data_IF_648114160559
#
_entry.id   IF_648114160559
#
_cell.length_a   1.000
_cell.length_b   1.000
_cell.length_c   1.000
_cell.angle_alpha   90.00
_cell.angle_beta   90.00
_cell.angle_gamma   90.00
#
_symmetry.space_group_name_H-M   'P 1'
#
loop_
_entity.id
_entity.type
_entity.pdbx_description
1 polymer ?
#
# COMPACT_ATOMS: atom_id res chain seq x y z
N UNK A 1 -20.83 16.33 31.22
CA UNK A 1 -21.24 15.63 29.90
C UNK A 1 -21.31 14.24 29.77
N UNK A 2 -23.03 13.79 29.77
CA UNK A 2 -23.18 12.45 29.94
C UNK A 2 -22.82 11.20 28.72
N UNK A 3 -21.73 10.59 28.94
CA UNK A 3 -21.00 9.90 28.07
C UNK A 3 -22.70 8.50 27.54
N UNK A 4 -22.86 8.71 26.48
CA UNK A 4 -23.81 7.79 25.75
C UNK A 4 -23.33 6.56 25.91
N UNK A 5 -24.17 5.40 27.05
CA UNK A 5 -23.92 4.26 27.26
C UNK A 5 -23.91 3.53 26.11
N UNK A 6 -22.97 3.21 25.56
CA UNK A 6 -22.97 2.06 23.84
C UNK A 6 -22.62 0.82 24.96
N UNK A 7 -24.32 0.18 25.33
CA UNK A 7 -23.97 -0.95 26.34
C UNK A 7 -23.82 -2.11 24.81
N UNK A 8 -23.16 -2.46 25.00
CA UNK A 8 -22.59 -3.56 23.97
C UNK A 8 -23.29 -4.92 24.41
N UNK A 9 -24.06 -5.58 23.53
CA UNK A 9 -25.12 -6.73 23.53
C UNK A 9 -23.95 -7.67 24.18
N UNK A 10 -24.51 -8.64 25.12
CA UNK A 10 -23.91 -9.90 26.09
C UNK A 10 -23.13 -10.67 24.58
N UNK A 11 -24.16 -10.95 23.29
CA UNK A 11 -23.02 -11.68 22.35
C UNK A 11 -21.78 -11.41 21.57
N UNK A 12 -21.83 -9.74 21.51
CA UNK A 12 -21.33 -9.04 20.51
C UNK A 12 -19.61 -8.96 21.50
N UNK A 13 -19.71 -8.98 23.19
CA UNK A 13 -19.18 -8.84 24.34
C UNK A 13 -18.05 -10.31 24.10
N UNK A 14 -18.92 -11.12 24.37
CA UNK A 14 -18.03 -12.97 23.64
C UNK A 14 -17.53 -12.74 22.50
N UNK A 15 -18.06 -12.00 21.09
CA UNK A 15 -17.53 -12.15 20.24
C UNK A 15 -15.84 -11.94 20.11
N UNK A 16 -15.69 -10.68 21.27
CA UNK A 16 -14.34 -9.63 21.25
C UNK A 16 -13.54 -10.67 21.80
N UNK A 17 -13.79 -10.66 23.07
CA UNK A 17 -13.12 -11.28 24.19
C UNK A 17 -12.63 -13.09 23.31
N UNK A 18 -12.90 -13.75 22.39
CA UNK A 18 -12.52 -14.95 21.43
C UNK A 18 -11.32 -14.27 19.85
N UNK A 19 -11.28 -13.32 19.83
CA UNK A 19 -10.34 -12.90 18.97
C UNK A 19 -9.10 -12.96 19.36
N UNK A 20 -8.04 -13.41 18.42
CA UNK A 20 -6.74 -13.74 18.89
C UNK A 20 -5.96 -12.46 19.55
N UNK A 21 -6.38 -11.29 18.44
CA UNK A 21 -5.71 -10.06 19.31
C UNK A 21 -6.46 -9.37 20.21
N UNK A 22 -7.18 -10.18 20.97
CA UNK A 22 -7.92 -9.51 22.03
C UNK A 22 -6.76 -10.41 23.24
N UNK A 23 -6.50 -11.12 22.78
CA UNK A 23 -5.77 -12.96 23.60
C UNK A 23 -4.78 -12.50 24.60
N UNK A 24 -4.50 -12.61 25.59
CA UNK A 24 -3.77 -12.73 26.66
C UNK A 24 -2.45 -13.52 26.41
N UNK A 25 -1.23 -13.07 26.89
CA UNK A 25 -0.06 -13.46 27.44
C UNK A 25 0.19 -13.85 28.80
N UNK A 26 0.00 -15.37 29.23
CA UNK A 26 0.39 -15.63 30.38
C UNK A 26 2.04 -14.82 31.10
N UNK A 27 2.60 -15.12 29.68
CA UNK A 27 4.16 -15.30 30.46
C UNK A 27 4.28 -13.95 30.89
N UNK A 28 3.56 -13.20 30.32
CA UNK A 28 3.74 -11.77 30.73
C UNK A 28 2.56 -10.67 31.50
N UNK A 29 2.47 -11.39 32.60
CA UNK A 29 1.22 -10.93 33.61
C UNK A 29 1.83 -10.32 34.50
N UNK A 30 3.36 -9.98 34.60
CA UNK A 30 3.75 -9.33 35.28
C UNK A 30 4.82 -8.39 34.71
N UNK A 31 4.40 -7.81 33.20
CA UNK A 31 5.20 -7.02 32.49
C UNK A 31 5.55 -5.40 32.84
N UNK A 32 4.78 -5.08 33.77
CA UNK A 32 4.43 -3.75 34.12
C UNK A 32 5.35 -3.92 36.00
N UNK A 33 6.08 -4.85 35.85
CA UNK A 33 6.69 -4.62 37.33
C UNK A 33 8.42 -5.21 36.99
N UNK A 34 8.43 -5.54 35.67
CA UNK A 34 9.99 -5.97 35.11
C UNK A 34 10.45 -4.39 34.89
N UNK A 35 12.25 -5.04 34.86
CA UNK A 35 13.11 -3.79 35.00
C UNK A 35 13.02 -3.25 33.19
N UNK A 36 12.70 -1.87 33.34
CA UNK A 36 12.47 -1.17 31.65
C UNK A 36 13.58 -1.66 30.41
N UNK A 37 14.20 -2.28 30.91
CA UNK A 37 15.29 -2.69 29.72
C UNK A 37 14.51 -4.12 28.84
N UNK A 38 13.83 -4.95 30.35
CA UNK A 38 13.09 -6.17 29.66
C UNK A 38 12.59 -5.88 29.07
N UNK A 39 11.12 -5.30 29.85
CA UNK A 39 9.87 -4.04 28.99
C UNK A 39 10.62 -3.84 27.46
N UNK A 40 11.36 -3.12 27.38
CA UNK A 40 11.80 -2.72 25.59
C UNK A 40 12.18 -4.15 25.03
N UNK A 41 12.97 -4.97 25.65
CA UNK A 41 13.48 -6.34 24.55
C UNK A 41 12.17 -6.89 24.48
N UNK A 42 11.29 -7.29 25.33
CA UNK A 42 10.03 -7.78 25.25
C UNK A 42 9.11 -6.87 23.72
N UNK A 43 8.75 -5.72 24.28
CA UNK A 43 8.40 -5.17 23.10
C UNK A 43 8.87 -5.41 21.68
N UNK A 44 10.16 -5.16 21.57
CA UNK A 44 11.15 -5.14 20.41
C UNK A 44 10.90 -6.57 19.75
N UNK A 45 11.53 -7.74 20.67
CA UNK A 45 11.16 -8.70 20.66
C UNK A 45 9.84 -9.94 19.97
N UNK A 46 8.68 -8.87 20.11
CA UNK A 46 7.36 -9.32 19.93
C UNK A 46 7.02 -8.82 19.15
N UNK A 47 7.62 -7.92 18.37
CA UNK A 47 7.14 -7.76 16.45
C UNK A 47 7.93 -8.88 15.88
N UNK A 48 8.73 -9.71 15.94
CA UNK A 48 9.11 -11.00 15.10
C UNK A 48 7.67 -11.83 14.52
N UNK A 49 6.49 -11.69 15.32
CA UNK A 49 5.01 -11.80 15.03
C UNK A 49 4.39 -11.47 14.07
N UNK A 50 5.04 -10.20 13.51
CA UNK A 50 4.17 -9.56 12.74
C UNK A 50 5.04 -9.56 11.19
N UNK A 51 6.25 -9.84 11.12
CA UNK A 51 7.23 -10.36 10.04
C UNK A 51 6.45 -12.36 9.42
N UNK A 52 6.66 -12.92 10.93
CA UNK A 52 6.14 -13.95 10.62
C UNK A 52 4.85 -14.45 9.58
N UNK A 53 3.89 -13.70 10.30
CA UNK A 53 2.34 -13.69 9.68
C UNK A 53 2.65 -12.55 8.24
N UNK A 54 3.39 -12.41 8.02
CA UNK A 54 3.67 -11.40 6.56
C UNK A 54 4.10 -12.81 5.66
N UNK A 55 5.00 -13.07 6.02
CA UNK A 55 5.61 -14.44 5.45
C UNK A 55 4.38 -15.35 4.76
N UNK A 56 3.75 -15.60 6.26
CA UNK A 56 2.97 -16.79 5.43
C UNK A 56 1.93 -16.21 4.86
N UNK A 57 1.38 -14.75 4.72
CA UNK A 57 0.63 -14.32 3.47
C UNK A 57 1.01 -14.33 2.55
N UNK A 58 2.37 -14.30 1.90
CA UNK A 58 3.10 -14.35 0.50
C UNK A 58 1.96 -14.07 -0.53
N UNK A 59 1.41 -15.52 -0.50
CA UNK A 59 0.57 -16.00 -1.89
C UNK A 59 -0.76 -15.02 -2.09
N UNK A 60 -1.31 -14.82 -0.83
CA UNK A 60 -2.48 -13.68 -0.81
C UNK A 60 -1.84 -12.19 -1.03
N UNK A 61 -0.73 -11.85 -0.57
CA UNK A 61 0.21 -10.57 -0.93
C UNK A 61 -0.19 -10.21 -2.49
N UNK A 62 0.71 -11.47 -2.89
CA UNK A 62 0.64 -11.74 -4.51
C UNK A 62 -0.60 -11.87 -6.02
N UNK A 63 -1.44 -12.67 -5.28
CA UNK A 63 -3.17 -12.26 -5.59
C UNK A 63 -3.53 -10.47 -5.39
N UNK A 64 -3.59 -10.31 -4.26
CA UNK A 64 -3.93 -8.99 -4.49
C UNK A 64 -2.80 -7.72 -5.01
N UNK A 65 -2.14 -7.87 -5.42
CA UNK A 65 -1.27 -6.69 -6.14
C UNK A 65 -1.08 -7.65 -7.28
N UNK A 66 -1.26 -8.75 -8.15
CA UNK A 66 -1.41 -8.69 -9.03
C UNK A 66 -2.60 -8.22 -9.65
N UNK A 67 -3.88 -8.53 -9.02
CA UNK A 67 -4.96 -7.61 -9.39
C UNK A 67 -5.60 -6.28 -9.50
N UNK A 68 -4.69 -5.80 -8.23
CA UNK A 68 -4.62 -3.92 -8.08
C UNK A 68 -3.56 -3.69 -9.45
N UNK A 69 -2.28 -4.32 -9.82
CA UNK A 69 -1.93 -3.86 -10.78
C UNK A 69 -2.45 -3.97 -12.55
N UNK A 70 -3.21 -4.99 -12.51
CA UNK A 70 -4.34 -4.83 -13.44
C UNK A 70 -5.29 -4.31 -13.52
N UNK A 71 -5.62 -3.57 -12.56
CA UNK A 71 -6.86 -2.27 -12.97
C UNK A 71 -5.96 -1.41 -13.11
N UNK A 72 -4.82 -0.86 -12.25
CA UNK A 72 -4.59 0.25 -12.52
C UNK A 72 -4.23 0.75 -14.04
N UNK A 73 -3.46 -0.50 -14.28
CA UNK A 73 -3.23 -0.39 -15.87
C UNK A 73 -4.38 -0.12 -16.81
N UNK A 74 -5.66 -0.38 -16.17
CA UNK A 74 -6.59 -0.23 -17.13
C UNK A 74 -7.26 1.53 -16.91
N UNK A 75 -6.63 2.31 -16.03
CA UNK A 75 -6.96 3.43 -15.23
C UNK A 75 -7.83 3.89 -14.09
N UNK A 76 -7.97 2.53 -13.34
CA UNK A 76 -8.31 2.52 -12.17
C UNK A 76 -7.63 3.05 -11.19
N UNK A 77 -8.29 3.56 -9.36
CA UNK A 77 -7.21 3.59 -8.58
C UNK A 77 -7.23 2.65 -7.58
N UNK A 78 -6.13 2.62 -6.51
CA UNK A 78 -6.29 2.00 -5.66
C UNK A 78 -6.73 2.75 -4.12
N UNK A 79 -7.66 2.67 -3.92
CA UNK A 79 -8.11 3.12 -2.47
C UNK A 79 -7.73 2.15 -1.31
N UNK A 80 -7.42 2.79 -0.40
CA UNK A 80 -7.42 1.92 1.02
C UNK A 80 -8.65 2.61 2.10
N UNK A 81 -9.08 1.93 2.52
CA UNK A 81 -10.49 2.46 3.56
C UNK A 81 -10.24 1.52 5.08
N UNK A 82 -9.77 2.48 5.95
CA UNK A 82 -9.47 2.04 7.31
C UNK A 82 -9.66 2.80 8.63
N UNK A 83 -9.91 2.76 9.97
CA UNK A 83 -10.03 3.46 11.22
C UNK A 83 -8.85 3.21 11.64
N UNK A 84 -8.84 3.99 12.77
CA UNK A 84 -7.36 4.13 14.11
C UNK A 84 -6.41 3.91 13.23
N UNK A 85 -4.83 3.33 13.73
CA UNK A 85 -4.01 2.96 13.33
C UNK A 85 -4.14 2.23 12.23
N UNK A 86 -4.88 1.73 11.69
CA UNK A 86 -4.85 0.54 10.41
C UNK A 86 -5.07 1.98 9.39
N UNK A 87 -6.03 2.56 9.48
CA UNK A 87 -6.34 4.08 8.27
C UNK A 87 -5.18 4.93 8.28
N UNK A 88 -4.37 4.89 9.23
CA UNK A 88 -3.73 5.86 9.23
C UNK A 88 -1.91 5.47 8.78
N UNK A 89 -1.98 4.11 9.06
CA UNK A 89 -0.93 3.30 7.98
C UNK A 89 -1.41 2.89 6.76
N UNK A 90 -2.38 3.40 5.99
CA UNK A 90 -3.14 3.23 4.79
C UNK A 90 -2.88 4.61 4.67
N UNK A 91 -3.17 6.24 4.84
CA UNK A 91 -2.63 7.18 4.65
C UNK A 91 -1.34 7.19 4.63
N UNK A 92 -0.30 6.94 5.10
CA UNK A 92 1.08 6.77 5.16
C UNK A 92 1.47 6.00 3.60
N UNK A 93 1.42 5.23 3.71
CA UNK A 93 1.50 4.09 2.34
C UNK A 93 1.05 4.80 1.17
N UNK A 94 -0.20 5.50 1.16
CA UNK A 94 -0.97 6.34 -0.01
C UNK A 94 0.21 7.44 -0.48
N UNK A 95 0.38 8.09 0.84
CA UNK A 95 1.07 9.39 0.76
C UNK A 95 2.45 9.35 0.12
N UNK A 96 3.18 8.20 0.65
CA UNK A 96 4.38 7.78 -0.06
C UNK A 96 4.59 7.32 -1.62
N UNK A 97 3.25 6.93 -2.52
CA UNK A 97 3.33 6.62 -3.47
C UNK A 97 3.70 7.51 -4.37
N UNK A 98 3.61 8.95 -4.11
CA UNK A 98 3.81 10.10 -4.82
C UNK A 98 5.31 10.52 -4.76
N UNK A 99 6.25 10.63 -3.83
CA UNK A 99 7.64 10.91 -4.13
C UNK A 99 7.81 9.71 -4.62
N UNK A 100 7.85 8.41 -4.49
CA UNK A 100 8.76 7.13 -4.68
C UNK A 100 8.36 6.84 -6.02
N UNK A 101 6.89 7.44 -6.71
CA UNK A 101 6.94 6.38 -8.01
C UNK A 101 6.42 7.37 -8.71
N UNK A 102 6.55 8.71 -8.42
CA UNK A 102 5.89 10.15 -9.31
C UNK A 102 4.17 9.74 -9.70
N UNK A 103 3.74 9.03 -8.93
CA UNK A 103 2.57 9.06 -9.00
C UNK A 103 1.32 10.20 -9.11
N UNK A 104 0.50 10.07 -9.61
CA UNK A 104 -0.55 11.33 -9.78
C UNK A 104 -1.19 11.24 -7.89
N UNK A 105 -1.51 12.26 -6.99
CA UNK A 105 -2.10 12.06 -6.20
C UNK A 105 -3.60 11.12 -5.56
N UNK A 106 -4.08 11.11 -6.83
CA UNK A 106 -5.22 9.95 -6.93
C UNK A 106 -5.27 8.62 -7.28
N UNK A 107 -3.77 8.29 -7.94
CA UNK A 107 -4.03 7.49 -8.06
C UNK A 107 -3.81 6.19 -6.78
N UNK A 108 -3.27 6.79 -5.61
CA UNK A 108 -3.63 6.09 -4.62
C UNK A 108 -4.10 7.16 -3.51
N UNK A 109 -4.95 6.61 -3.11
CA UNK A 109 -5.77 7.16 -1.84
C UNK A 109 -6.29 6.18 -0.70
N UNK A 110 -6.27 6.74 0.29
CA UNK A 110 -6.88 6.69 1.68
C UNK A 110 -8.15 7.48 2.32
N UNK A 111 -8.98 6.24 2.96
CA UNK A 111 -10.14 6.92 3.35
C UNK A 111 -10.25 6.58 4.66
N UNK A 112 -9.98 7.35 5.97
CA UNK A 112 -9.93 7.26 7.27
C UNK A 112 -11.10 7.56 7.90
N UNK A 113 -11.67 6.64 8.38
CA UNK A 113 -12.96 6.47 9.77
C UNK A 113 -12.87 7.95 10.25
N UNK A 114 -13.75 9.20 10.64
CA UNK A 114 -13.43 10.43 11.03
C UNK A 114 -12.71 11.54 10.28
N UNK A 115 -12.29 11.55 9.22
CA UNK A 115 -11.93 11.79 7.75
C UNK A 115 -10.17 12.23 8.55
N UNK A 116 -9.57 13.51 7.75
CA UNK A 116 -8.79 14.10 7.91
C UNK A 116 -8.41 14.56 9.61
N UNK A 117 -9.18 15.15 10.45
CA UNK A 117 -9.55 15.07 12.03
C UNK A 117 -8.93 13.89 12.89
N UNK A 118 -8.95 12.67 12.65
CA UNK A 118 -8.71 11.49 12.70
C UNK A 118 -7.61 11.09 12.43
N UNK A 119 -6.95 11.59 11.49
CA UNK A 119 -5.54 11.18 11.40
C UNK A 119 -4.59 12.03 12.66
N UNK A 120 -4.67 13.40 13.16
CA UNK A 120 -3.95 13.82 14.26
C UNK A 120 -4.55 13.47 15.77
N UNK A 121 -6.38 13.18 15.61
CA UNK A 121 -6.85 13.30 17.08
C UNK A 121 -7.33 11.48 16.70
N UNK A 122 -7.76 10.45 17.88
CA UNK A 122 -8.85 9.64 17.82
C UNK A 122 -10.60 10.33 17.84
N UNK A 123 -11.13 9.76 16.94
CA UNK A 123 -12.41 10.15 16.80
C UNK A 123 -13.80 9.11 17.66
N UNK A 124 -14.22 9.48 18.16
CA UNK A 124 -14.99 8.28 18.94
C UNK A 124 -15.88 8.32 18.21
N UNK A 125 -16.87 6.83 18.05
CA UNK A 125 -17.69 5.96 17.17
C UNK A 125 -17.38 6.53 15.74
N UNK A 126 -16.48 6.94 15.37
CA UNK A 126 -16.44 7.19 13.65
C UNK A 126 -16.07 5.79 13.03
N UNK A 127 -15.41 4.88 13.96
CA UNK A 127 -15.51 3.41 13.33
C UNK A 127 -16.52 2.52 13.16
N UNK A 128 -17.72 2.79 14.19
CA UNK A 128 -18.73 1.96 14.01
C UNK A 128 -19.92 2.29 13.10
N UNK A 129 -19.64 3.62 11.97
CA UNK A 129 -20.73 3.90 11.05
C UNK A 129 -20.49 2.86 10.03
N UNK A 130 -21.57 2.03 9.68
CA UNK A 130 -21.12 1.11 8.46
C UNK A 130 -21.30 2.05 7.16
N UNK A 131 -22.30 2.94 7.02
CA UNK A 131 -23.07 3.50 6.50
C UNK A 131 -22.10 5.14 5.66
N UNK A 132 -21.51 5.41 7.10
CA UNK A 132 -20.02 6.34 6.58
C UNK A 132 -19.34 5.84 5.27
N UNK A 133 -18.85 4.50 5.49
CA UNK A 133 -17.52 4.01 4.82
C UNK A 133 -17.94 3.99 3.22
N UNK A 134 -19.61 3.81 3.10
CA UNK A 134 -20.02 3.49 1.73
C UNK A 134 -20.08 5.38 1.28
N UNK A 135 -20.70 6.04 1.91
CA UNK A 135 -20.44 7.88 2.26
C UNK A 135 -19.21 8.12 1.57
N UNK A 136 -18.36 7.89 1.54
CA UNK A 136 -16.82 8.20 1.84
C UNK A 136 -16.53 7.68 0.46
N UNK A 137 -16.80 6.62 0.28
CA UNK A 137 -16.17 6.12 -1.50
C UNK A 137 -17.06 7.03 -2.43
N UNK A 138 -18.29 7.52 -2.20
CA UNK A 138 -19.15 7.67 -3.11
C UNK A 138 -19.13 9.13 -3.47
N UNK A 139 -18.14 9.72 -2.39
CA UNK A 139 -17.58 11.11 -2.01
C UNK A 139 -16.59 11.51 -2.95
N UNK A 140 -15.65 9.83 -2.99
CA UNK A 140 -14.10 10.06 -3.39
C UNK A 140 -14.43 9.50 -5.15
N UNK A 141 -15.91 9.13 -5.50
CA UNK A 141 -16.49 9.16 -6.83
C UNK A 141 -15.74 7.65 -7.23
N UNK A 142 -16.42 6.89 -6.13
CA UNK A 142 -15.99 5.17 -6.60
C UNK A 142 -16.50 4.83 -8.24
N UNK A 143 -15.66 4.27 -8.83
CA UNK A 143 -16.19 3.72 -10.18
C UNK A 143 -15.68 1.86 -10.21
N UNK A 144 -16.20 1.19 -10.65
CA UNK A 144 -16.46 -0.18 -10.72
C UNK A 144 -14.57 -0.69 -11.44
N UNK A 145 -13.89 0.03 -12.47
CA UNK A 145 -12.35 0.23 -12.84
C UNK A 145 -11.76 0.20 -11.16
N UNK A 146 -11.99 0.68 -10.16
CA UNK A 146 -11.10 0.91 -8.77
C UNK A 146 -10.73 -0.23 -7.99
N UNK A 147 -10.05 -0.14 -7.17
CA UNK A 147 -9.94 -1.69 -6.24
C UNK A 147 -9.66 -0.29 -4.78
N UNK A 148 -10.71 -1.35 -3.85
CA UNK A 148 -10.56 -0.94 -2.55
C UNK A 148 -10.50 -2.17 -1.66
N UNK A 149 -9.21 -1.55 -0.37
CA UNK A 149 -8.77 -2.25 0.61
C UNK A 149 -9.03 -1.96 1.76
N UNK A 150 -9.83 -2.91 1.99
CA UNK A 150 -10.23 -2.49 3.56
C UNK A 150 -9.33 -2.84 4.24
N UNK A 151 -8.94 -2.16 5.64
CA UNK A 151 -7.62 -2.65 6.59
C UNK A 151 -8.65 -2.52 8.19
N UNK A 152 -8.44 -3.34 8.94
CA UNK A 152 -8.57 -3.12 9.91
C UNK A 152 -8.01 -4.28 10.93
N UNK A 153 -7.33 -4.49 12.17
CA UNK A 153 -7.08 -5.71 13.07
C UNK A 153 -7.52 -6.37 13.47
N UNK A 154 -8.95 -5.92 13.84
CA UNK A 154 -10.19 -6.93 14.67
C UNK A 154 -11.00 -7.53 13.05
N UNK A 155 -10.66 -7.12 11.59
CA UNK A 155 -11.62 -7.78 10.80
C UNK A 155 -12.91 -7.36 10.84
N UNK A 156 -13.50 -6.76 11.81
CA UNK A 156 -14.62 -6.63 12.52
C UNK A 156 -15.45 -4.95 12.28
N UNK A 157 -14.26 -3.94 12.22
CA UNK A 157 -14.75 -2.27 11.79
C UNK A 157 -15.79 -1.67 11.24
N UNK A 158 -17.05 -1.52 11.69
CA UNK A 158 -18.45 -1.24 10.78
C UNK A 158 -18.32 -0.77 9.63
N UNK A 159 -17.56 0.52 9.84
CA UNK A 159 -17.05 1.41 8.83
C UNK A 159 -16.49 0.81 7.43
N UNK A 160 -15.08 -0.07 7.53
CA UNK A 160 -14.33 -0.58 7.06
C UNK A 160 -15.46 -2.09 6.15
N UNK A 161 -15.97 -2.46 7.07
CA UNK A 161 -16.88 -3.76 6.27
C UNK A 161 -17.92 -3.03 5.34
N UNK A 162 -18.53 -2.04 5.59
CA UNK A 162 -19.65 -1.02 4.82
C UNK A 162 -18.93 -1.08 3.76
N UNK A 163 -17.77 0.19 3.81
CA UNK A 163 -17.04 -0.04 2.61
C UNK A 163 -17.03 -0.28 1.60
N UNK A 164 -16.21 -1.73 2.14
CA UNK A 164 -15.99 -3.00 1.16
C UNK A 164 -16.72 -3.77 0.42
N UNK A 165 -17.71 -3.53 1.06
CA UNK A 165 -19.23 -4.25 0.84
C UNK A 165 -20.22 -3.54 -0.35
N UNK A 166 -19.99 -2.04 -0.13
CA UNK A 166 -20.57 -1.04 -0.58
C UNK A 166 -19.26 -1.48 -2.48
N UNK A 167 -18.21 -1.38 -2.23
CA UNK A 167 -17.34 -1.11 -3.11
C UNK A 167 -17.66 -2.36 -4.14
N UNK A 168 -17.80 -3.94 -3.35
CA UNK A 168 -17.91 -4.79 -4.11
C UNK A 168 -19.09 -4.80 -5.14
N UNK A 169 -20.66 -4.13 -4.37
CA UNK A 169 -21.92 -3.87 -5.13
C UNK A 169 -21.68 -2.84 -6.16
N UNK A 170 -20.84 -2.26 -6.12
CA UNK A 170 -20.40 -0.92 -7.64
C UNK A 170 -19.63 -1.83 -8.65
N UNK A 171 -19.33 -3.22 -8.30
CA UNK A 171 -17.69 -3.53 -8.81
C UNK A 171 -16.62 -3.30 -9.65
N UNK A 172 -16.17 -2.63 -8.32
CA UNK A 172 -14.96 -2.70 -7.86
C UNK A 172 -14.31 -3.92 -7.09
N UNK A 173 -13.12 -4.34 -7.66
CA UNK A 173 -12.27 -5.27 -7.24
C UNK A 173 -12.27 -5.13 -5.53
N UNK A 174 -12.17 -6.03 -4.88
CA UNK A 174 -12.29 -5.63 -3.06
C UNK A 174 -10.99 -6.81 -2.74
N UNK A 175 -10.40 -5.88 -1.90
CA UNK A 175 -9.48 -7.07 -0.58
C UNK A 175 -9.56 -6.59 0.64
N UNK A 176 -9.22 -7.52 1.38
CA UNK A 176 -9.15 -7.05 2.88
C UNK A 176 -7.61 -7.59 3.65
N UNK A 177 -7.18 -6.88 4.25
CA UNK A 177 -6.27 -6.90 5.07
C UNK A 177 -6.56 -6.90 6.68
N UNK A 178 -6.56 -7.97 7.12
CA UNK A 178 -7.17 -8.42 8.69
C UNK A 178 -5.72 -8.92 9.57
N UNK A 179 -6.09 -8.92 10.48
CA UNK A 179 -5.26 -9.72 11.63
C UNK A 179 -5.65 -10.82 12.38
N UNK A 180 -7.39 -10.72 12.18
CA UNK A 180 -7.83 -12.18 12.59
C UNK A 180 -8.46 -12.66 11.54
N UNK A 181 -8.00 -14.06 11.47
CA UNK A 181 -8.62 -15.08 10.21
C UNK A 181 -10.24 -15.25 10.35
N UNK A 182 -10.65 -15.72 9.13
CA UNK A 182 -12.33 -15.94 8.35
C UNK A 182 -12.94 -14.44 9.37
N UNK A 183 -12.69 -13.24 9.59
CA UNK A 183 -13.00 -12.25 9.59
C UNK A 183 -14.63 -11.83 9.19
N UNK A 184 -15.38 -10.84 9.48
CA UNK A 184 -16.26 -10.14 8.50
C UNK A 184 -15.79 -9.49 7.42
N UNK A 185 -14.43 -8.83 7.55
CA UNK A 185 -14.52 -7.47 6.16
C UNK A 185 -13.70 -9.09 5.51
N UNK A 186 -12.93 -10.17 5.84
CA UNK A 186 -12.25 -11.10 4.92
C UNK A 186 -13.47 -11.68 3.96
N UNK A 187 -14.46 -11.82 4.63
CA UNK A 187 -16.07 -12.39 4.06
C UNK A 187 -16.51 -11.28 3.25
N UNK A 188 -16.73 -10.55 3.27
CA UNK A 188 -17.16 -9.17 2.49
C UNK A 188 -16.37 -8.85 1.19
N UNK A 189 -14.99 -9.02 1.21
CA UNK A 189 -13.84 -8.60 -0.13
C UNK A 189 -13.85 -9.89 -0.78
N UNK A 190 -13.44 -10.03 -2.21
CA UNK A 190 -12.99 -10.68 -2.91
C UNK A 190 -11.68 -12.17 -2.79
N UNK A 191 -10.89 -11.07 -2.11
CA UNK A 191 -9.54 -11.33 -1.84
C UNK A 191 -9.33 -11.17 -0.21
N UNK A 192 -8.43 -12.07 0.52
CA UNK A 192 -8.28 -11.43 1.90
C UNK A 192 -6.73 -11.76 2.23
N UNK A 193 -5.83 -10.99 2.88
CA UNK A 193 -4.70 -10.71 3.29
C UNK A 193 -4.68 -11.19 4.79
N UNK A 194 -4.54 -12.51 4.89
CA UNK A 194 -4.93 -12.53 6.88
C UNK A 194 -3.37 -12.91 7.30
N UNK A 195 -3.11 -11.76 8.28
CA UNK A 195 -1.58 -11.43 9.13
C UNK A 195 -1.91 -11.81 10.17
N UNK A 196 -2.30 -13.03 11.07
CA UNK A 196 -2.58 -13.82 12.21
C UNK A 196 -1.01 -13.49 12.66
N UNK A 197 -0.86 -12.35 13.77
CA UNK A 197 -0.32 -11.95 14.64
C UNK A 197 -0.55 -12.51 15.89
N UNK A 198 -1.31 -13.23 16.40
CA UNK A 198 -1.59 -13.66 17.68
C UNK A 198 -1.54 -12.43 18.51
N UNK A 199 -2.18 -13.04 19.86
CA UNK A 199 -1.96 -11.75 21.24
C UNK A 199 -0.94 -10.86 21.00
N UNK A 200 -0.85 -9.42 21.17
CA UNK A 200 0.15 -8.60 22.09
C UNK A 200 0.93 -8.42 22.92
N UNK A 201 1.81 -8.18 23.08
CA UNK A 201 2.33 -7.72 24.14
C UNK A 201 1.37 -6.95 24.86
N UNK A 202 0.75 -5.97 24.71
CA UNK A 202 0.22 -5.13 25.70
C UNK A 202 -1.51 -6.00 25.08
N UNK A 203 -2.34 -6.60 25.64
CA UNK A 203 -3.50 -7.03 25.43
C UNK A 203 -4.03 -5.95 24.24
N UNK A 204 -4.79 -6.17 23.87
CA UNK A 204 -5.66 -5.64 22.67
C UNK A 204 -4.95 -4.37 21.72
N UNK A 205 -3.68 -4.21 22.50
CA UNK A 205 -2.46 -2.76 21.50
C UNK A 205 -2.48 -3.37 20.10
N UNK A 206 -3.33 -3.48 19.07
CA UNK A 206 -3.16 -3.71 17.65
C UNK A 206 -2.02 -2.79 17.11
N UNK A 207 -2.31 -1.66 17.61
CA UNK A 207 -0.92 -0.59 17.03
C UNK A 207 0.31 -1.17 17.10
N UNK A 208 0.69 -2.44 18.09
CA UNK A 208 1.64 -3.25 18.06
C UNK A 208 2.24 -3.98 16.86
N UNK A 209 2.45 -5.30 16.95
CA UNK A 209 2.80 -6.73 15.97
C UNK A 209 1.73 -6.60 14.81
N UNK A 210 0.17 -6.30 14.94
CA UNK A 210 -0.57 -5.99 14.15
C UNK A 210 -0.39 -4.87 13.37
N UNK A 211 -0.22 -4.01 13.51
CA UNK A 211 0.24 -2.30 12.95
C UNK A 211 1.32 -2.91 12.37
N UNK A 212 2.54 -3.30 12.45
CA UNK A 212 3.29 -3.33 11.97
C UNK A 212 3.35 -4.68 10.86
N UNK A 213 2.53 -5.47 11.33
CA UNK A 213 2.29 -6.37 10.07
C UNK A 213 1.87 -5.77 8.93
N UNK A 214 0.49 -4.82 9.12
CA UNK A 214 0.07 -3.59 8.12
C UNK A 214 0.67 -3.22 7.59
N UNK A 215 1.86 -2.80 7.83
CA UNK A 215 2.53 -1.74 7.55
C UNK A 215 3.47 -2.52 6.32
N UNK A 216 3.94 -3.37 6.97
CA UNK A 216 4.62 -4.72 5.87
C UNK A 216 4.15 -5.12 4.55
N UNK A 217 2.38 -5.47 5.10
CA UNK A 217 1.77 -6.03 3.86
C UNK A 217 1.64 -4.46 2.72
N UNK A 218 1.14 -3.55 3.40
CA UNK A 218 0.72 -2.28 2.35
C UNK A 218 2.39 -1.80 1.96
N UNK A 219 3.43 -1.59 1.84
CA UNK A 219 4.39 -1.05 1.81
C UNK A 219 4.54 -2.40 0.55
N UNK A 220 4.14 -3.58 1.31
CA UNK A 220 4.77 -4.97 -0.10
C UNK A 220 3.94 -4.39 -0.86
N UNK A 221 2.53 -4.27 -0.84
CA UNK A 221 1.53 -4.49 -2.04
C UNK A 221 1.59 -3.08 -2.61
N UNK A 222 2.00 -1.84 -2.22
CA UNK A 222 2.48 -0.44 -3.10
C UNK A 222 3.51 -0.79 -4.01
N UNK A 223 4.10 -1.04 -3.64
CA UNK A 223 5.83 -1.16 -3.93
C UNK A 223 5.16 -2.68 -5.06
N UNK A 224 5.03 -3.96 -4.75
CA UNK A 224 4.94 -4.83 -5.98
C UNK A 224 4.07 -3.87 -6.98
N UNK A 225 2.94 -3.16 -6.61
CA UNK A 225 2.05 -3.24 -7.88
C UNK A 225 2.99 -2.00 -8.68
N UNK A 226 3.92 -1.29 -8.20
CA UNK A 226 4.67 0.21 -8.92
C UNK A 226 5.76 -0.51 -9.72
N UNK A 227 6.20 -1.69 -9.29
CA UNK A 227 6.94 -2.37 -10.17
C UNK A 227 6.69 -2.97 -10.79
N UNK A 228 5.39 -3.50 -10.95
CA UNK A 228 4.64 -4.45 -12.17
C UNK A 228 4.33 -3.35 -13.03
N UNK A 229 3.79 -2.16 -12.53
CA UNK A 229 3.87 -0.88 -13.85
C UNK A 229 4.86 -0.22 -14.20
N UNK A 230 5.69 -1.12 -14.06
CA UNK A 230 7.18 -0.24 -14.45
C UNK A 230 7.47 1.10 -14.01
N UNK A 231 7.28 1.24 -13.01
CA UNK A 231 8.18 2.52 -12.05
C UNK A 231 9.67 1.93 -11.46
N UNK A 232 10.03 1.37 -11.61
CA UNK A 232 11.43 0.66 -11.47
C UNK A 232 12.38 0.18 -12.54
N UNK A 233 13.57 0.34 -12.59
CA UNK A 233 14.57 -0.63 -12.97
C UNK A 233 15.12 -1.80 -12.40
N UNK A 234 14.36 -2.59 -12.06
CA UNK A 234 15.65 -3.94 -10.88
C UNK A 234 15.26 -2.84 -9.97
N UNK A 235 16.35 -2.82 -8.71
CA UNK A 235 16.53 -1.96 -7.54
C UNK A 235 16.39 -0.53 -7.74
N UNK A 236 16.68 -0.08 -9.10
CA UNK A 236 16.28 1.58 -9.10
C UNK A 236 14.73 2.53 -9.12
N UNK A 237 14.21 3.04 -8.44
CA UNK A 237 13.31 3.74 -8.71
C UNK A 237 13.55 5.06 -10.18
N UNK A 238 13.08 4.51 -10.98
CA UNK A 238 13.29 5.72 -12.34
C UNK A 238 12.23 6.32 -12.33
N UNK A 239 11.30 6.32 -11.84
CA UNK A 239 9.84 7.30 -11.98
C UNK A 239 9.75 8.35 -11.24
N UNK A 240 10.57 8.96 -11.14
CA UNK A 240 11.44 9.86 -10.28
C UNK A 240 11.54 11.11 -11.14
N UNK A 241 11.42 12.72 -10.45
CA UNK A 241 11.54 13.84 -11.19
C UNK A 241 12.70 14.77 -9.99
N UNK A 242 13.53 14.78 -10.55
CA UNK A 242 14.60 15.61 -9.88
C UNK A 242 14.73 17.02 -9.52
N UNK A 243 13.89 17.32 -8.92
CA UNK A 243 13.37 18.83 -8.30
C UNK A 243 14.42 19.02 -7.41
N UNK A 244 15.14 18.65 -6.83
CA UNK A 244 16.51 19.25 -5.49
C UNK A 244 17.65 18.73 -5.79
N UNK A 245 18.89 19.54 -5.40
CA UNK A 245 20.06 18.91 -5.71
C UNK A 245 20.41 17.68 -4.89
N UNK A 246 19.67 17.02 -4.01
CA UNK A 246 19.85 15.34 -3.31
C UNK A 246 19.52 14.47 -4.54
N UNK A 247 18.09 14.76 -4.97
CA UNK A 247 17.73 14.58 -5.99
C UNK A 247 18.05 14.50 -7.74
N UNK A 248 18.77 15.58 -7.78
CA UNK A 248 19.52 15.51 -9.09
C UNK A 248 20.78 14.62 -9.33
N UNK A 249 21.58 14.36 -8.01
CA UNK A 249 22.74 13.65 -7.76
C UNK A 249 22.54 12.31 -7.81
N UNK A 250 21.26 11.71 -6.70
CA UNK A 250 20.18 10.36 -7.23
C UNK A 250 20.06 10.16 -8.67
N UNK A 251 19.29 11.17 -9.59
CA UNK A 251 18.83 10.42 -10.91
C UNK A 251 20.50 10.08 -11.57
N UNK A 252 21.28 11.23 -11.42
CA UNK A 252 22.52 11.34 -12.40
C UNK A 252 23.32 9.69 -11.95
N UNK A 253 23.14 9.06 -10.75
CA UNK A 253 24.05 7.97 -10.15
C UNK A 253 22.90 6.82 -10.92
N UNK A 254 21.86 6.96 -10.73
CA UNK A 254 20.85 6.40 -11.17
C UNK A 254 21.48 5.90 -12.66
N UNK A 255 20.99 6.73 -13.54
CA UNK A 255 21.19 7.03 -15.15
C UNK A 255 22.38 6.15 -15.62
N UNK A 256 23.95 6.58 -14.56
CA UNK A 256 24.94 6.10 -14.64
C UNK A 256 25.08 4.70 -15.11
N UNK A 257 24.29 4.14 -13.47
CA UNK A 257 24.37 2.94 -12.95
C UNK A 257 23.58 2.06 -13.79
N UNK A 258 22.26 2.44 -14.48
CA UNK A 258 21.18 1.18 -15.60
C UNK A 258 22.23 1.31 -16.91
N UNK A 259 22.75 2.57 -17.76
CA UNK A 259 23.09 2.69 -18.59
C UNK A 259 24.38 2.66 -19.11
N UNK A 260 25.33 2.92 -18.02
CA UNK A 260 26.77 2.75 -17.92
C UNK A 260 27.75 3.95 -18.50
N UNK A 261 26.41 4.43 -19.13
CA UNK A 261 26.70 6.45 -19.54
C UNK A 261 28.20 6.68 -18.28
N UNK A 262 28.66 7.45 -19.31
CA UNK A 262 29.51 8.42 -17.92
C UNK A 262 28.45 10.13 -18.06
N UNK A 263 29.23 10.49 -17.13
CA UNK A 263 28.29 11.48 -15.83
C UNK A 263 28.38 12.80 -16.95
N UNK A 264 29.34 13.04 -18.15
CA UNK A 264 28.81 14.30 -18.85
C UNK A 264 27.54 13.78 -19.64
N UNK A 265 27.49 12.78 -20.31
CA UNK A 265 26.68 12.27 -21.03
C UNK A 265 25.34 12.20 -20.64
N UNK A 266 25.36 11.32 -19.07
CA UNK A 266 24.14 11.29 -18.35
C UNK A 266 23.82 12.57 -17.54
N UNK A 267 24.16 13.28 -17.41
CA UNK A 267 24.18 14.84 -16.88
C UNK A 267 23.34 15.44 -18.92
N UNK A 268 23.97 15.73 -19.37
CA UNK A 268 23.57 16.04 -20.66
C UNK A 268 21.41 15.79 -21.19
N UNK A 269 22.10 14.73 -21.20
CA UNK A 269 20.81 13.88 -21.30
C UNK A 269 19.41 14.49 -20.34
N UNK A 270 19.95 13.36 -18.70
CA UNK A 270 18.90 14.55 -18.59
C UNK A 270 18.55 15.36 -18.22
N UNK A 271 19.21 16.58 -18.24
CA UNK A 271 19.18 18.08 -18.54
C UNK A 271 17.81 17.90 -19.81
N UNK A 272 18.16 17.20 -20.78
CA UNK A 272 17.33 17.32 -22.03
C UNK A 272 15.59 16.37 -21.94
N UNK A 273 16.00 15.47 -20.93
CA UNK A 273 14.87 15.15 -20.33
C UNK A 273 13.98 15.93 -19.37
N UNK A 274 14.47 16.94 -19.12
CA UNK A 274 13.82 18.10 -18.15
C UNK A 274 13.79 17.42 -16.41
N UNK A 275 15.12 16.43 -16.03
CA UNK A 275 14.86 15.34 -15.07
C UNK A 275 14.46 14.39 -14.63
N UNK A 276 13.81 13.94 -15.71
CA UNK A 276 12.79 12.66 -15.94
C UNK A 276 14.47 11.51 -16.43
N UNK A 277 14.12 10.90 -15.01
CA UNK A 277 15.22 9.44 -15.21
C UNK A 277 14.81 8.28 -16.23
N UNK A 278 13.57 8.25 -15.77
CA UNK A 278 12.90 7.09 -17.07
C UNK A 278 13.04 7.48 -18.35
N UNK A 279 13.02 8.59 -18.65
CA UNK A 279 12.98 8.85 -20.19
C UNK A 279 14.84 8.94 -20.80
N UNK A 280 15.70 9.67 -19.84
CA UNK A 280 17.31 9.52 -20.01
C UNK A 280 17.15 8.12 -19.96
N UNK A 281 17.06 7.17 -19.35
CA UNK A 281 17.34 5.48 -19.35
C UNK A 281 17.05 5.17 -20.52
N UNK A 282 15.59 5.19 -21.15
CA UNK A 282 15.44 5.07 -22.33
C UNK A 282 16.09 5.69 -23.59
N UNK A 283 15.81 6.55 -23.59
CA UNK A 283 16.90 7.83 -24.63
C UNK A 283 18.48 6.96 -24.75
N UNK A 284 19.42 6.39 -23.43
CA UNK A 284 20.68 6.06 -23.29
C UNK A 284 20.62 4.64 -23.70
N UNK A 285 19.45 4.03 -23.89
CA UNK A 285 19.68 2.36 -23.76
C UNK A 285 19.32 2.40 -24.89
N UNK A 286 18.25 3.09 -25.45
CA UNK A 286 17.87 3.08 -26.60
C UNK A 286 18.61 3.54 -27.98
N UNK A 287 19.52 4.05 -27.43
CA UNK A 287 19.99 5.55 -28.70
C UNK A 287 19.39 6.06 -28.95
N UNK A 288 18.51 6.56 -29.30
CA UNK A 288 17.82 7.55 -29.28
C UNK A 288 17.48 9.42 -28.68
N UNK A 289 16.94 10.48 -29.52
CA UNK A 289 17.06 11.33 -28.69
C UNK A 289 15.95 10.70 -27.29
N UNK A 290 15.57 12.46 -26.91
CA UNK A 290 14.52 12.44 -25.34
C UNK A 290 13.08 12.29 -26.10
N UNK A 291 13.16 13.06 -27.27
CA UNK A 291 11.66 13.40 -27.58
C UNK A 291 10.66 12.10 -28.57
N UNK A 292 12.13 11.36 -29.11
CA UNK A 292 11.56 9.81 -29.34
C UNK A 292 11.43 8.67 -28.45
N UNK A 293 12.28 9.00 -27.05
CA UNK A 293 12.56 8.29 -25.98
C UNK A 293 10.80 8.02 -25.14
N UNK A 294 10.44 9.78 -25.62
CA UNK A 294 8.80 10.00 -24.63
C UNK A 294 8.08 9.11 -25.34
N UNK A 295 7.86 8.88 -26.62
CA UNK A 295 6.80 8.52 -27.74
C UNK A 295 6.51 6.65 -27.61
N UNK A 296 8.20 6.45 -27.09
CA UNK A 296 8.20 5.15 -27.49
C UNK A 296 7.91 4.65 -25.81
N UNK A 297 7.91 5.31 -24.74
CA UNK A 297 7.31 4.93 -23.26
C UNK A 297 5.97 5.08 -23.32
N UNK A 298 5.69 5.65 -24.03
CA UNK A 298 3.91 6.87 -24.18
C UNK A 298 3.15 5.55 -24.57
N UNK A 299 3.64 4.79 -25.93
CA UNK A 299 3.21 3.77 -26.42
C UNK A 299 3.22 2.10 -25.84
N UNK A 300 3.80 2.41 -24.57
CA UNK A 300 4.27 1.18 -24.29
C UNK A 300 3.63 0.94 -22.58
N UNK A 301 3.19 2.24 -22.55
CA UNK A 301 2.23 2.27 -21.15
C UNK A 301 3.49 2.50 -20.26
N UNK A 302 4.77 2.98 -20.28
CA UNK A 302 5.34 3.81 -19.33
C UNK A 302 6.85 2.57 -19.22
N UNK A 303 6.76 1.54 -19.26
CA UNK A 303 7.39 0.56 -18.94
C UNK A 303 8.94 0.60 -20.36
N UNK A 304 9.53 1.44 -19.33
CA UNK A 304 11.34 0.94 -20.42
C UNK A 304 11.52 -0.46 -21.23
N UNK A 305 11.29 -1.96 -20.45
CA UNK A 305 11.77 -2.77 -21.14
C UNK A 305 10.90 -2.90 -22.34
N UNK A 306 9.50 -3.05 -21.65
CA UNK A 306 8.31 -3.03 -23.01
C UNK A 306 9.18 -1.94 -23.96
N UNK A 307 8.93 -0.63 -23.88
CA UNK A 307 9.64 0.15 -25.17
C UNK A 307 11.08 -0.01 -25.57
N UNK A 308 12.55 -0.77 -24.84
CA UNK A 308 12.96 -1.76 -25.49
C UNK A 308 12.68 -2.92 -26.54
N UNK A 309 11.46 -3.27 -26.18
CA UNK A 309 10.84 -4.54 -26.78
C UNK A 309 10.55 -4.16 -28.72
N UNK A 310 9.92 -2.90 -28.00
CA UNK A 310 8.92 -3.08 -29.39
C UNK A 310 9.91 -2.66 -30.75
N UNK A 311 10.54 -1.95 -29.99
CA UNK A 311 11.72 -1.46 -31.16
C UNK A 311 12.63 -2.40 -32.22
N UNK A 312 12.22 -3.79 -31.27
CA UNK A 312 12.85 -4.81 -32.20
C UNK A 312 12.20 -5.47 -33.15
N UNK A 313 11.31 -5.45 -33.14
CA UNK A 313 10.02 -5.54 -34.01
C UNK A 313 9.23 -4.82 -35.45
N UNK A 314 10.13 -3.82 -35.22
CA UNK A 314 9.70 -2.59 -36.21
C UNK A 314 11.09 -2.38 -36.75
N UNK A 315 12.21 -3.17 -36.48
CA UNK A 315 13.30 -3.18 -37.62
C UNK A 315 13.61 -5.32 -37.87
N UNK A 316 12.24 -5.68 -37.73
CA UNK A 316 12.89 -7.00 -38.03
C UNK A 316 12.42 -6.65 -39.93
N UNK A 317 13.02 -6.84 -40.89
CA UNK A 317 12.56 -6.67 -42.07
C UNK A 317 11.80 -8.45 -42.43
N UNK A 318 10.75 -8.11 -43.21
CA UNK A 318 10.05 -9.47 -44.09
C UNK A 318 11.34 -10.14 -44.60
N UNK A 319 11.61 -11.56 -43.89
CA UNK A 319 12.80 -12.38 -44.63
C UNK A 319 11.47 -12.95 -46.03
N UNK A 320 11.90 -12.09 -47.21
CA UNK A 320 11.32 -12.64 -48.43
C UNK A 320 10.99 -14.34 -48.79
#
# INVERSE_FOLDING_TARGET
>A
MTHPDTKLSPGATKALDALATEGLRPELADLDQRPVAEIVRVLVEGQDAAQRAAIAALPQLARVAEAVAARLAKGGRLIYVGAGTSGRLAVLDAAECVPTFNTPPELVTALLAGGNAAFVNAIEGAEDDAAAGAADLDAAGLRADDTVVGITASGRTPYVVGAVSHARKAGAYTAAIVNNPGSPLAAAAEDAVELATGPEVIAGSTRLAAGTAQKIALNTLSTAVMVRLGKTWGPYMIDLRASNAKLKRRALRIVRGITGADEAKAAATLAAANGQVKTAVMALLAGCDVAEARRRLDASGGGVRAALAGHRQDHAEPTS
#
